data_IF_493457338180
#
_entry.id   IF_493457338180
#
_cell.length_a   1.000
_cell.length_b   1.000
_cell.length_c   1.000
_cell.angle_alpha   90.00
_cell.angle_beta   90.00
_cell.angle_gamma   90.00
#
_symmetry.space_group_name_H-M   'P 1'
#
loop_
_entity.id
_entity.type
_entity.pdbx_description
1 polymer ?
#
# COMPACT_ATOMS: atom_id res chain seq x y z
N UNK A 1 -1.80 -7.78 1.19
CA UNK A 1 -1.00 -7.61 0.40
C UNK A 1 -1.64 -8.80 -0.06
N UNK A 2 -1.64 -9.20 -1.67
CA UNK A 2 -1.60 -10.46 -2.30
C UNK A 2 -0.75 -10.54 -3.10
N UNK A 3 -1.03 -11.94 -4.01
CA UNK A 3 -0.42 -12.19 -4.88
C UNK A 3 -1.22 -13.36 -5.81
N UNK A 4 -0.68 -13.04 -7.45
CA UNK A 4 -1.09 -14.02 -8.36
C UNK A 4 -0.65 -15.06 -8.50
N UNK A 5 -1.39 -16.24 -8.25
CA UNK A 5 -1.00 -17.94 -8.65
C UNK A 5 -1.52 -18.51 -10.10
N UNK A 6 -0.75 -19.13 -10.53
CA UNK A 6 -1.67 -20.16 -11.71
C UNK A 6 -1.60 -21.66 -11.03
N UNK A 7 -2.56 -22.18 -10.45
CA UNK A 7 -2.51 -23.51 -10.04
C UNK A 7 -2.79 -24.61 -11.50
N UNK A 8 -3.11 -25.68 -11.10
CA UNK A 8 -3.64 -26.80 -11.75
C UNK A 8 -4.92 -26.40 -12.40
N UNK A 9 -5.85 -26.22 -11.60
CA UNK A 9 -7.05 -25.98 -11.70
C UNK A 9 -7.67 -24.52 -12.14
N UNK A 10 -6.75 -23.31 -11.88
CA UNK A 10 -6.55 -22.11 -12.66
C UNK A 10 -5.97 -21.07 -11.79
N UNK A 11 -6.38 -19.73 -12.10
CA UNK A 11 -5.82 -18.74 -11.48
C UNK A 11 -6.06 -18.31 -10.20
N UNK A 12 -5.50 -18.42 -9.37
CA UNK A 12 -5.74 -17.64 -7.71
C UNK A 12 -5.57 -16.58 -7.46
N UNK A 13 -6.01 -15.60 -6.65
CA UNK A 13 -5.43 -14.75 -6.10
C UNK A 13 -5.07 -15.19 -4.25
N UNK A 14 -3.67 -15.25 -4.31
CA UNK A 14 -4.07 -15.33 -2.37
C UNK A 14 -3.49 -14.37 -1.70
N UNK A 15 -4.10 -14.09 -0.87
CA UNK A 15 -4.11 -12.94 0.32
C UNK A 15 -4.16 -13.48 1.61
N UNK A 16 -3.25 -12.64 2.72
CA UNK A 16 -3.46 -12.55 3.84
C UNK A 16 -3.78 -11.09 4.44
N UNK A 17 -5.06 -11.37 5.43
CA UNK A 17 -5.59 -9.85 5.82
C UNK A 17 -4.42 -9.71 6.98
N UNK A 18 -4.57 -8.62 7.70
CA UNK A 18 -3.87 -8.11 8.65
C UNK A 18 -2.71 -8.87 9.10
N UNK A 19 -2.02 -8.70 8.16
CA UNK A 19 -0.41 -9.09 8.39
C UNK A 19 0.55 -8.47 9.61
N UNK A 20 -0.42 -7.05 10.02
CA UNK A 20 1.00 -6.24 10.37
C UNK A 20 1.43 -5.16 9.86
N UNK A 21 1.86 -5.92 8.24
CA UNK A 21 2.46 -5.23 7.18
C UNK A 21 1.61 -3.71 6.85
N UNK A 22 1.89 -2.72 7.52
CA UNK A 22 1.06 -1.49 6.75
C UNK A 22 1.98 -0.91 5.80
N UNK A 23 1.23 -0.16 5.27
CA UNK A 23 1.35 0.81 4.09
C UNK A 23 1.50 2.47 4.34
N UNK A 24 1.64 2.86 5.62
CA UNK A 24 1.48 3.90 6.25
C UNK A 24 2.60 4.00 6.86
N UNK A 25 3.71 5.24 7.16
CA UNK A 25 4.52 5.01 8.31
C UNK A 25 4.45 6.36 8.42
N UNK A 26 4.58 6.73 10.07
CA UNK A 26 5.23 7.67 10.46
C UNK A 26 5.81 8.47 11.33
N UNK A 27 5.96 9.85 11.17
CA UNK A 27 7.67 10.05 12.40
C UNK A 27 6.96 11.54 12.48
N UNK A 28 7.63 12.10 13.57
CA UNK A 28 6.94 13.51 14.03
C UNK A 28 7.00 14.62 12.81
N UNK A 29 7.54 14.22 11.67
CA UNK A 29 7.29 15.82 11.16
C UNK A 29 6.38 14.98 10.07
N UNK A 30 6.05 13.88 9.70
CA UNK A 30 5.20 13.69 8.77
C UNK A 30 4.66 11.82 8.37
N UNK A 31 3.88 11.56 7.36
CA UNK A 31 3.54 10.15 7.01
C UNK A 31 4.48 10.10 5.72
N UNK A 32 4.76 8.70 5.13
CA UNK A 32 4.96 8.50 4.12
C UNK A 32 3.53 7.23 4.01
N UNK A 33 2.87 7.63 2.68
CA UNK A 33 1.86 6.27 1.74
C UNK A 33 2.51 5.75 0.83
N UNK A 34 2.15 4.60 1.20
CA UNK A 34 2.75 3.66 -0.09
C UNK A 34 1.44 2.45 -0.81
N UNK A 35 1.38 2.32 -1.84
CA UNK A 35 1.04 1.02 -3.00
C UNK A 35 1.56 0.52 -3.76
N UNK A 36 1.70 -0.50 -3.95
CA UNK A 36 2.58 -1.40 -4.91
C UNK A 36 3.00 -2.55 -4.40
N UNK A 37 4.55 -2.69 -4.36
CA UNK A 37 5.62 -3.78 -4.24
C UNK A 37 5.78 -3.70 -2.66
N UNK A 38 5.54 -4.85 -2.39
CA UNK A 38 5.68 -5.42 -0.64
C UNK A 38 7.49 -4.49 -0.05
N UNK A 39 8.19 -5.78 -1.03
CA UNK A 39 9.53 -5.24 -0.39
C UNK A 39 10.37 -4.04 -1.03
N UNK A 40 9.66 -3.47 -1.93
CA UNK A 40 10.34 -2.12 -1.93
C UNK A 40 9.37 -1.18 -0.84
N UNK A 41 8.06 -1.48 -0.26
CA UNK A 41 7.51 -0.97 0.87
C UNK A 41 8.55 -0.80 2.26
N UNK A 42 8.85 -2.58 2.01
CA UNK A 42 9.59 -2.70 3.38
C UNK A 42 10.76 -1.65 3.25
N UNK A 43 11.58 -1.80 2.32
CA UNK A 43 12.84 -0.95 2.16
C UNK A 43 12.75 0.61 2.54
N UNK A 44 11.52 0.61 1.76
CA UNK A 44 10.91 2.30 2.20
C UNK A 44 10.62 2.70 3.58
N UNK A 45 10.14 2.03 4.38
CA UNK A 45 9.60 1.83 5.31
C UNK A 45 10.92 1.70 6.46
N UNK A 46 11.70 1.30 6.31
CA UNK A 46 12.96 0.60 7.08
C UNK A 46 14.11 2.17 6.77
N UNK A 47 13.95 3.13 5.91
CA UNK A 47 14.62 4.12 5.52
C UNK A 47 13.76 5.21 6.32
N UNK A 48 12.45 5.26 6.52
CA UNK A 48 11.64 6.30 6.57
C UNK A 48 11.53 6.33 8.22
N UNK A 49 11.63 4.75 9.06
CA UNK A 49 12.23 4.97 10.35
C UNK A 49 13.52 4.76 10.78
N UNK A 50 14.33 5.05 10.04
CA UNK A 50 15.53 4.92 10.38
C UNK A 50 16.32 6.08 11.75
N UNK A 51 17.03 5.56 12.57
CA UNK A 51 17.53 6.81 13.58
C UNK A 51 19.34 6.32 13.77
N UNK A 52 19.38 7.46 13.29
CA UNK A 52 19.43 8.81 12.65
C UNK A 52 18.66 8.72 11.35
N UNK A 53 17.76 9.60 10.50
CA UNK A 53 17.03 9.57 9.99
C UNK A 53 17.97 10.40 8.75
N UNK A 54 17.89 9.55 7.84
CA UNK A 54 19.29 10.32 6.45
C UNK A 54 18.51 10.07 5.32
N UNK A 55 17.68 11.78 5.25
CA UNK A 55 17.01 11.86 3.81
C UNK A 55 18.14 11.39 2.52
N UNK A 56 18.80 11.82 2.32
CA UNK A 56 20.12 11.12 1.54
C UNK A 56 20.24 9.46 0.50
N UNK A 57 19.91 9.31 1.95
CA UNK A 57 20.24 7.21 1.92
C UNK A 57 18.46 6.67 1.54
N UNK A 58 17.95 7.19 0.44
CA UNK A 58 17.07 6.48 -0.33
C UNK A 58 17.12 4.96 -0.96
N UNK A 59 16.48 3.77 -0.31
CA UNK A 59 16.58 2.81 -1.23
C UNK A 59 16.08 2.41 -2.50
N UNK A 60 17.13 1.57 -3.22
CA UNK A 60 16.54 1.06 -4.48
C UNK A 60 14.58 1.42 -4.47
N UNK A 61 13.94 1.81 -5.40
CA UNK A 61 12.38 2.09 -5.91
C UNK A 61 12.02 1.38 -6.56
N UNK A 62 12.97 0.69 -7.20
CA UNK A 62 13.31 -0.21 -8.89
C UNK A 62 14.14 -1.83 -8.27
N UNK A 63 13.88 -2.84 -8.95
CA UNK A 63 14.96 -3.90 -8.96
C UNK A 63 14.33 -4.52 -10.78
N UNK A 64 15.49 -4.71 -11.31
CA UNK A 64 15.11 -4.81 -12.97
C UNK A 64 14.05 -4.33 -13.86
N UNK A 65 13.86 -3.33 -13.17
CA UNK A 65 13.15 -2.08 -13.73
C UNK A 65 11.54 -2.60 -13.64
N UNK A 66 11.11 -3.52 -13.08
CA UNK A 66 10.00 -4.20 -12.73
C UNK A 66 9.06 -3.59 -11.81
N UNK A 67 9.26 -3.01 -10.29
CA UNK A 67 9.00 -2.76 -9.43
C UNK A 67 8.51 -1.12 -9.64
N UNK A 68 6.92 -1.08 -9.20
CA UNK A 68 6.10 0.07 -9.10
C UNK A 68 5.63 0.14 -7.64
N UNK A 69 6.61 1.34 -7.21
CA UNK A 69 6.08 1.75 -5.57
C UNK A 69 5.20 3.10 -5.88
N UNK A 70 3.74 3.36 -5.60
CA UNK A 70 2.94 4.65 -5.67
C UNK A 70 3.45 5.22 -3.91
N UNK A 71 4.18 6.58 -4.24
CA UNK A 71 4.32 7.11 -3.04
C UNK A 71 4.27 8.17 -2.93
N UNK A 72 3.33 8.73 -1.47
CA UNK A 72 2.85 10.26 -1.06
C UNK A 72 3.72 10.40 -0.03
N UNK A 73 4.38 11.39 0.34
CA UNK A 73 4.72 11.82 1.96
C UNK A 73 4.03 13.49 1.89
N UNK A 74 3.55 13.32 3.20
CA UNK A 74 2.69 14.43 3.86
C UNK A 74 3.21 15.11 5.65
N UNK A 75 3.46 16.33 5.20
CA UNK A 75 4.08 16.85 6.12
C UNK A 75 3.05 16.74 7.57
N UNK A 76 3.23 16.93 9.09
CA UNK A 76 2.71 16.54 9.77
C UNK A 76 1.68 18.16 10.08
N UNK A 77 2.10 19.22 9.17
CA UNK A 77 1.22 20.58 8.89
C UNK A 77 0.16 20.15 7.86
N UNK A 78 0.47 19.09 7.37
CA UNK A 78 -1.09 18.68 6.39
C UNK A 78 -0.45 18.88 5.07
N UNK A 79 0.89 19.52 4.71
CA UNK A 79 1.05 19.53 3.22
C UNK A 79 1.63 18.36 1.97
N UNK A 80 1.41 18.48 1.36
CA UNK A 80 1.99 17.24 0.39
C UNK A 80 2.83 17.46 -0.51
N UNK A 81 4.55 17.20 0.72
CA UNK A 81 5.44 17.66 -0.12
C UNK A 81 5.80 16.65 -1.40
N UNK A 82 5.22 15.50 -1.60
CA UNK A 82 5.94 14.81 -2.07
C UNK A 82 4.51 13.52 -2.96
N UNK A 83 4.36 13.42 -4.23
CA UNK A 83 3.07 12.81 -4.83
C UNK A 83 3.80 11.92 -6.23
N UNK A 84 4.22 10.06 -6.09
CA UNK A 84 4.13 9.89 -7.46
C UNK A 84 3.56 8.26 -7.38
N UNK A 85 3.17 7.99 -8.86
CA UNK A 85 2.48 7.01 -9.42
C UNK A 85 0.72 7.55 -9.36
N UNK A 86 0.24 6.25 -10.01
CA UNK A 86 -1.52 6.62 -9.99
C UNK A 86 -2.29 6.79 -8.80
N UNK A 87 -2.91 7.99 -8.76
CA UNK A 87 -4.17 8.77 -7.90
C UNK A 87 -4.94 8.84 -8.48
N UNK A 88 -6.29 8.61 -7.61
CA UNK A 88 -7.49 9.60 -7.96
C UNK A 88 -7.68 10.46 -6.94
N UNK A 89 -7.24 11.99 -7.58
CA UNK A 89 -7.43 12.85 -6.16
C UNK A 89 -8.96 13.65 -7.01
N UNK A 90 -9.71 14.10 -5.94
CA UNK A 90 -10.83 14.39 -5.81
C UNK A 90 -10.61 15.89 -5.32
N UNK A 91 -11.04 16.82 -6.67
CA UNK A 91 -11.05 17.89 -6.57
C UNK A 91 -11.73 18.90 -6.58
N UNK A 92 -11.71 20.28 -6.08
CA UNK A 92 -13.16 20.85 -6.10
C UNK A 92 -12.67 22.55 -7.06
N UNK A 93 -13.19 22.45 -8.34
CA UNK A 93 -13.40 22.86 -9.11
C UNK A 93 -13.79 24.80 -8.93
N UNK A 94 -14.72 24.18 -7.83
CA UNK A 94 -14.82 26.13 -7.47
C UNK A 94 -13.78 26.46 -6.08
N UNK A 95 -13.10 25.86 -5.76
CA UNK A 95 -12.01 26.52 -4.71
C UNK A 95 -10.67 26.73 -5.43
N UNK A 96 -10.52 26.56 -6.55
CA UNK A 96 -9.22 26.93 -7.15
C UNK A 96 -8.50 25.54 -7.17
N UNK A 97 -9.23 24.46 -7.53
CA UNK A 97 -9.27 22.55 -7.96
C UNK A 97 -8.24 22.50 -6.07
N UNK A 98 -8.99 23.09 -4.85
CA UNK A 98 -8.44 22.55 -4.26
C UNK A 98 -8.76 21.09 -4.32
N UNK A 99 -7.72 20.57 -3.38
CA UNK A 99 -7.60 18.75 -3.23
C UNK A 99 -8.22 18.13 -2.21
N UNK A 100 -9.18 17.67 -2.22
CA UNK A 100 -10.16 17.04 -0.79
C UNK A 100 -9.66 16.03 -0.75
N UNK A 101 -9.70 14.69 -1.58
CA UNK A 101 -8.69 13.94 -1.03
C UNK A 101 -8.18 12.57 -2.77
N UNK A 102 -7.21 11.64 -1.95
CA UNK A 102 -6.19 11.43 -3.00
C UNK A 102 -6.92 9.85 -2.55
N UNK A 103 -6.42 8.92 -3.58
CA UNK A 103 -6.34 7.70 -3.70
C UNK A 103 -5.57 7.37 -4.38
N UNK A 104 -4.90 5.98 -3.81
CA UNK A 104 -3.95 5.11 -4.54
C UNK A 104 -4.01 3.62 -4.58
N UNK A 105 -3.89 2.98 -5.61
CA UNK A 105 -3.81 1.30 -5.37
C UNK A 105 -4.98 1.06 -6.44
N UNK A 106 -5.19 -0.47 -6.66
CA UNK A 106 -6.60 -0.61 -7.24
C UNK A 106 -7.73 -0.60 -6.53
N UNK A 107 -8.32 -0.33 -5.45
CA UNK A 107 -9.41 0.28 -4.79
C UNK A 107 -9.71 1.25 -5.12
N UNK A 108 -8.23 2.40 -5.44
CA UNK A 108 -8.38 3.95 -5.57
C UNK A 108 -9.49 4.51 -6.23
N UNK A 109 -9.90 3.98 -7.12
CA UNK A 109 -11.27 4.51 -7.64
C UNK A 109 -12.81 4.58 -7.30
N UNK A 110 -12.23 3.04 -6.58
CA UNK A 110 -14.09 2.54 -5.56
C UNK A 110 -13.90 3.64 -4.27
N UNK A 111 -13.13 3.68 -3.89
CA UNK A 111 -12.75 4.77 -2.70
C UNK A 111 -13.02 5.99 -3.35
N UNK A 112 -12.62 6.64 -4.07
CA UNK A 112 -12.63 7.97 -4.80
C UNK A 112 -14.34 8.48 -4.50
N UNK A 113 -14.98 7.16 -5.40
CA UNK A 113 -16.40 7.44 -5.60
C UNK A 113 -17.43 7.55 -4.40
N UNK A 114 -16.85 6.70 -3.50
CA UNK A 114 -17.97 6.32 -2.07
C UNK A 114 -17.14 7.53 -1.23
N UNK A 115 -15.92 7.99 -1.30
CA UNK A 115 -16.01 9.25 -0.46
C UNK A 115 -17.20 10.81 -0.96
N UNK A 116 -16.98 10.57 -2.43
CA UNK A 116 -17.69 11.71 -3.30
C UNK A 116 -18.91 11.91 -2.66
N UNK A 117 -19.56 10.77 -1.98
CA UNK A 117 -20.63 10.36 -1.11
C UNK A 117 -21.17 10.64 0.08
N UNK A 118 -20.08 10.50 1.25
CA UNK A 118 -19.83 10.26 2.06
C UNK A 118 -18.82 11.42 2.84
N UNK A 119 -17.73 11.59 2.49
CA UNK A 119 -17.15 12.74 2.79
C UNK A 119 -16.13 12.54 3.69
N UNK A 120 -15.83 11.16 4.24
CA UNK A 120 -15.15 9.92 4.90
C UNK A 120 -14.07 9.40 4.20
N UNK A 121 -12.82 9.34 4.65
CA UNK A 121 -12.28 8.73 3.93
C UNK A 121 -12.01 7.51 4.32
N UNK A 122 -12.41 6.81 5.87
CA UNK A 122 -12.53 5.62 6.52
C UNK A 122 -13.28 4.66 6.37
N UNK A 123 -14.43 5.49 5.75
CA UNK A 123 -15.44 4.85 5.33
C UNK A 123 -15.55 4.45 3.83
N UNK A 124 -14.82 5.60 3.08
CA UNK A 124 -14.27 4.78 1.69
C UNK A 124 -13.28 3.75 1.68
N UNK A 125 -12.46 3.68 1.92
CA UNK A 125 -11.44 2.74 2.23
C UNK A 125 -12.11 1.28 2.60
N UNK A 126 -12.91 1.38 3.67
CA UNK A 126 -13.71 0.20 4.25
C UNK A 126 -14.49 -0.40 2.91
N UNK A 127 -15.48 0.66 2.27
CA UNK A 127 -15.90 0.11 1.54
C UNK A 127 -15.49 -0.30 -0.10
N UNK A 128 -14.46 0.06 -0.27
CA UNK A 128 -13.57 0.13 -1.37
C UNK A 128 -12.96 -1.96 -1.32
N UNK A 129 -12.84 -2.53 -0.29
CA UNK A 129 -12.49 -3.63 -0.43
C UNK A 129 -13.68 -4.67 -0.74
N UNK A 130 -15.54 -4.12 -0.71
CA UNK A 130 -16.37 -5.12 -1.45
C UNK A 130 -16.21 -5.34 -2.77
N UNK A 131 -15.17 -4.00 -3.28
CA UNK A 131 -15.60 -4.03 -4.97
C UNK A 131 -14.17 -4.69 -5.59
N UNK A 132 -12.73 -4.27 -4.66
CA UNK A 132 -11.88 -4.71 -5.18
C UNK A 132 -11.25 -6.33 -4.63
N UNK A 133 -11.18 -7.22 -5.54
CA UNK A 133 -10.38 -8.39 -4.97
C UNK A 133 -8.89 -8.04 -4.28
N UNK A 134 -8.46 -7.28 -4.31
CA UNK A 134 -6.93 -6.86 -4.29
C UNK A 134 -6.92 -5.96 -2.65
N UNK A 135 -8.05 -5.60 -2.41
CA UNK A 135 -7.93 -5.04 -1.11
C UNK A 135 -8.68 -5.71 0.14
N UNK A 136 -8.14 -5.58 1.84
CA UNK A 136 -8.69 -6.62 2.33
C UNK A 136 -8.49 -6.20 3.60
N UNK A 137 -8.30 -6.84 4.61
CA UNK A 137 -8.32 -6.41 6.18
C UNK A 137 -8.75 -5.46 6.86
N UNK A 138 -7.91 -4.65 7.94
CA UNK A 138 -8.39 -3.76 8.48
C UNK A 138 -8.22 -2.52 7.74
N UNK A 139 -8.98 -1.04 8.54
CA UNK A 139 -8.26 0.17 7.91
C UNK A 139 -7.87 0.85 8.75
N UNK A 140 -6.11 0.94 8.32
CA UNK A 140 -5.09 1.63 9.20
C UNK A 140 -5.35 3.08 8.62
N UNK A 141 -5.10 3.93 9.72
CA UNK A 141 -5.73 5.54 9.73
C UNK A 141 -3.87 5.98 10.60
N UNK A 142 -3.96 7.28 10.24
CA UNK A 142 -2.84 8.23 10.73
C UNK A 142 -3.02 9.30 10.85
N UNK A 143 -3.50 10.37 11.62
CA UNK A 143 -3.85 11.68 11.30
C UNK A 143 -1.82 12.31 11.73
N UNK A 144 -1.69 12.52 11.19
CA UNK A 144 -0.53 13.29 10.93
C UNK A 144 -0.12 14.20 11.43
N UNK A 145 -0.80 14.87 12.29
CA UNK A 145 -0.73 16.00 12.63
C UNK A 145 -0.52 15.82 14.52
N UNK A 146 -0.91 14.74 14.81
CA UNK A 146 -1.55 14.36 16.41
C UNK A 146 -0.62 13.14 16.56
N UNK A 147 -0.24 12.31 15.15
CA UNK A 147 0.31 11.03 15.22
C UNK A 147 -0.27 9.71 15.78
N UNK A 148 -2.02 10.02 16.32
CA UNK A 148 -2.65 9.21 16.49
C UNK A 148 -3.43 8.52 15.56
N UNK A 149 -3.54 7.06 15.53
CA UNK A 149 -3.43 6.35 14.68
C UNK A 149 -3.67 5.02 15.04
N UNK A 150 -3.91 3.64 14.34
CA UNK A 150 -3.49 2.43 14.44
C UNK A 150 -2.74 1.65 13.63
N UNK A 151 -1.82 2.13 13.88
CA UNK A 151 -0.57 1.63 13.43
C UNK A 151 0.29 1.11 14.19
N UNK A 152 -0.13 0.67 15.69
CA UNK A 152 0.94 0.06 17.02
C UNK A 152 1.45 -1.95 15.95
N UNK A 153 0.62 -2.61 15.37
CA UNK A 153 1.33 -3.62 14.92
C UNK A 153 2.02 -3.81 13.61
N UNK A 154 2.66 -2.73 13.39
CA UNK A 154 3.96 -2.45 12.40
C UNK A 154 4.72 -3.53 12.57
N UNK A 155 4.71 -4.50 11.14
CA UNK A 155 5.86 -4.98 10.85
C UNK A 155 6.63 -4.42 9.74
N UNK A 156 7.56 -4.49 9.66
CA UNK A 156 8.99 -4.07 8.64
C UNK A 156 9.62 -5.55 8.09
N UNK A 157 9.18 -6.40 8.25
CA UNK A 157 9.60 -7.14 7.57
C UNK A 157 8.86 -8.05 6.38
N UNK A 158 8.97 -8.09 5.45
CA UNK A 158 8.34 -8.67 4.24
C UNK A 158 7.98 -9.89 4.59
N UNK A 159 8.82 -10.78 4.56
CA UNK A 159 8.40 -12.04 5.27
C UNK A 159 7.28 -12.34 6.35
N UNK A 160 6.61 -11.70 6.72
CA UNK A 160 5.59 -11.53 7.50
C UNK A 160 4.42 -11.74 6.73
N UNK A 161 4.48 -10.88 5.37
CA UNK A 161 3.27 -11.25 4.52
C UNK A 161 3.35 -12.67 4.26
N UNK A 162 4.19 -13.33 3.67
CA UNK A 162 4.68 -14.54 3.00
C UNK A 162 4.21 -15.77 3.93
N UNK A 163 4.78 -15.54 5.48
CA UNK A 163 4.37 -16.50 6.40
C UNK A 163 3.24 -16.33 6.46
N UNK A 164 2.49 -15.37 6.42
CA UNK A 164 1.20 -14.97 6.83
C UNK A 164 0.12 -16.11 5.76
N UNK A 165 0.33 -15.55 4.62
CA UNK A 165 -0.26 -16.68 3.51
C UNK A 165 0.47 -17.64 3.31
N UNK A 166 1.12 -18.40 3.62
CA UNK A 166 1.71 -19.60 3.69
C UNK A 166 0.72 -20.32 5.10
N UNK A 167 0.46 -19.54 6.01
CA UNK A 167 -0.13 -20.20 7.67
C UNK A 167 -1.43 -20.28 7.59
N UNK A 168 -1.89 -18.87 6.81
CA UNK A 168 -3.37 -18.75 6.97
C UNK A 168 -4.10 -17.98 5.85
N UNK A 169 -3.69 -18.00 4.99
CA UNK A 169 -3.78 -17.53 3.68
C UNK A 169 -5.01 -17.96 2.98
N UNK A 170 -5.66 -17.10 2.27
CA UNK A 170 -6.80 -17.56 1.89
C UNK A 170 -7.05 -17.29 0.20
N UNK A 171 -7.14 -18.63 -0.81
CA UNK A 171 -6.75 -18.37 -2.02
C UNK A 171 -8.22 -18.20 -2.44
N UNK A 172 -8.28 -17.41 -3.62
CA UNK A 172 -9.55 -17.24 -4.37
C UNK A 172 -9.68 -16.72 -5.76
N UNK A 173 -11.04 -17.70 -6.36
CA UNK A 173 -11.12 -17.27 -7.41
C UNK A 173 -12.51 -16.52 -7.71
N UNK A 174 -12.65 -15.73 -8.49
CA UNK A 174 -13.64 -15.13 -8.56
C UNK A 174 -13.59 -15.53 -10.40
N UNK A 175 -15.15 -15.08 -10.72
CA UNK A 175 -15.69 -15.00 -12.01
C UNK A 175 -16.12 -14.00 -12.40
N UNK A 176 -15.62 -12.64 -13.16
CA UNK A 176 -16.65 -11.48 -13.43
C UNK A 176 -15.84 -10.37 -12.70
N UNK A 177 -16.24 -9.14 -13.48
CA UNK A 177 -15.57 -8.10 -12.74
C UNK A 177 -15.92 -7.03 -12.18
N UNK A 178 -16.02 -8.05 -10.87
CA UNK A 178 -16.76 -7.55 -9.52
C UNK A 178 -16.90 -8.96 -8.65
N UNK A 179 -16.11 -8.59 -7.86
CA UNK A 179 -16.15 -9.28 -6.45
C UNK A 179 -17.07 -9.56 -5.35
N UNK A 180 -18.03 -8.13 -5.87
CA UNK A 180 -19.26 -7.87 -5.12
C UNK A 180 -20.44 -9.22 -5.21
N UNK A 181 -19.93 -9.91 -5.96
CA UNK A 181 -21.41 -11.21 -6.27
C UNK A 181 -20.60 -12.39 -5.67
N UNK A 182 -21.13 -12.93 -4.66
CA UNK A 182 -20.92 -14.31 -3.36
C UNK A 182 -21.16 -15.38 -4.55
N UNK A 183 -21.70 -15.72 -5.10
CA UNK A 183 -22.13 -16.26 -6.06
C UNK A 183 -20.66 -16.24 -7.30
N UNK A 184 -19.90 -15.59 -7.54
CA UNK A 184 -19.35 -15.49 -8.42
C UNK A 184 -17.75 -15.58 -7.91
N UNK A 185 -17.54 -15.93 -6.27
CA UNK A 185 -16.43 -16.11 -5.86
C UNK A 185 -16.11 -17.11 -4.76
N UNK A 186 -15.33 -17.91 -5.28
CA UNK A 186 -14.88 -19.12 -4.43
C UNK A 186 -13.43 -18.91 -3.76
N UNK A 187 -13.72 -19.23 -2.09
CA UNK A 187 -12.36 -19.30 -1.57
C UNK A 187 -12.29 -20.35 -0.70
N UNK A 188 -10.91 -20.91 -0.47
CA UNK A 188 -10.18 -22.22 0.10
C UNK A 188 -9.30 -21.53 0.94
N UNK A 189 -9.40 -22.04 2.24
CA UNK A 189 -7.90 -21.74 2.76
C UNK A 189 -6.87 -22.17 2.26
N UNK A 190 -5.60 -21.76 2.20
CA UNK A 190 -4.58 -22.55 1.32
C UNK A 190 -3.65 -23.71 1.50
N UNK A 191 -4.14 -23.98 3.14
CA UNK A 191 -3.68 -25.35 2.90
C UNK A 191 -4.61 -26.76 2.92
N UNK A 192 -6.43 -26.39 2.34
CA UNK A 192 -6.83 -27.37 1.85
C UNK A 192 -6.67 -27.59 0.08
N UNK A 193 -5.68 -26.53 -0.46
CA UNK A 193 -5.79 -26.60 -1.55
C UNK A 193 -4.54 -28.03 -2.05
N UNK A 194 -5.10 -28.90 -3.43
CA UNK A 194 -4.37 -30.20 -3.33
C UNK A 194 -2.51 -29.68 -3.79
N UNK A 195 -2.16 -28.57 -4.21
CA UNK A 195 -0.90 -28.10 -4.42
C UNK A 195 -0.38 -27.04 -3.31
N UNK A 196 -1.00 -27.50 -2.01
CA UNK A 196 -0.61 -26.65 -0.96
C UNK A 196 0.89 -26.65 -1.12
N UNK A 197 1.62 -27.73 -0.82
CA UNK A 197 3.19 -27.79 -0.53
C UNK A 197 3.89 -27.05 -1.89
N UNK A 198 3.51 -27.42 -3.09
CA UNK A 198 4.27 -26.03 -4.46
C UNK A 198 3.72 -24.66 -3.91
N UNK A 199 2.97 -24.42 -3.61
CA UNK A 199 2.19 -23.19 -3.27
C UNK A 199 3.47 -22.67 -1.75
N UNK A 200 3.72 -23.56 -0.67
CA UNK A 200 4.78 -23.49 0.41
C UNK A 200 6.08 -23.01 -0.25
N UNK A 201 6.42 -23.82 -1.16
CA UNK A 201 7.91 -23.65 -1.94
C UNK A 201 8.24 -22.07 -2.45
N UNK A 202 7.23 -22.42 -3.67
CA UNK A 202 7.02 -20.43 -4.25
C UNK A 202 7.07 -19.64 -2.95
N UNK A 203 6.51 -19.87 -2.09
CA UNK A 203 6.31 -18.46 -0.81
C UNK A 203 7.59 -18.68 -0.39
N UNK A 204 8.31 -19.35 0.30
CA UNK A 204 9.47 -19.57 0.71
C UNK A 204 10.94 -19.21 -0.01
N UNK A 205 10.65 -19.32 -1.17
CA UNK A 205 11.69 -19.30 -2.21
C UNK A 205 11.88 -17.54 -2.95
N UNK A 206 10.10 -17.13 -2.39
CA UNK A 206 10.18 -16.04 -2.63
C UNK A 206 10.44 -15.74 -4.77
N UNK A 207 9.33 -17.02 -4.92
CA UNK A 207 9.37 -17.01 -6.76
C UNK A 207 7.72 -16.32 -6.74
N UNK A 208 6.81 -15.71 -5.90
CA UNK A 208 5.92 -15.14 -5.62
C UNK A 208 5.94 -14.23 -5.24
N UNK A 209 5.48 -13.09 -5.41
CA UNK A 209 5.68 -11.63 -4.91
C UNK A 209 4.23 -10.81 -4.19
N UNK A 210 4.29 -10.40 -3.31
CA UNK A 210 2.68 -9.92 -2.55
C UNK A 210 3.55 -8.32 -3.41
N UNK A 211 2.25 -7.58 -4.47
CA UNK A 211 2.18 -6.90 -4.88
C UNK A 211 0.50 -6.68 -5.18
N UNK A 212 0.07 -5.75 -4.73
CA UNK A 212 -0.81 -5.15 -5.65
C UNK A 212 -0.84 -3.59 -6.55
N UNK A 213 -1.35 -4.16 -7.14
CA UNK A 213 -1.55 -3.09 -8.29
C UNK A 213 -1.74 -1.21 -7.99
N UNK A 214 -1.53 -0.62 -8.87
CA UNK A 214 -1.08 0.67 -7.97
C UNK A 214 -2.29 1.71 -8.75
N UNK A 215 -2.93 1.27 -9.81
CA UNK A 215 -4.34 1.39 -10.17
C UNK A 215 -4.14 2.77 -11.27
N UNK A 216 -2.78 1.92 -12.85
CA UNK A 216 -2.85 2.25 -13.63
C UNK A 216 -1.43 2.29 -13.88
N UNK A 217 -1.00 2.92 -15.19
CA UNK A 217 0.35 2.88 -15.30
C UNK A 217 1.50 3.00 -14.84
N UNK A 218 2.77 1.99 -14.48
CA UNK A 218 3.49 2.30 -13.79
C UNK A 218 4.23 3.11 -13.87
N UNK A 219 4.89 3.78 -12.61
CA UNK A 219 5.49 4.52 -12.33
C UNK A 219 6.85 4.75 -12.23
N UNK A 220 7.64 5.21 -13.41
CA UNK A 220 8.58 5.51 -13.80
C UNK A 220 9.86 6.36 -12.37
N UNK A 221 10.44 5.28 -11.62
CA UNK A 221 11.27 5.79 -10.83
C UNK A 221 12.56 6.51 -11.25
N UNK A 222 12.86 8.01 -11.80
CA UNK A 222 14.02 8.76 -12.89
C UNK A 222 14.79 8.92 -11.45
N UNK A 223 15.96 9.73 -11.85
CA UNK A 223 16.88 10.81 -10.67
C UNK A 223 15.97 11.83 -10.31
N UNK A 224 14.77 12.36 -11.34
CA UNK A 224 14.29 13.51 -10.92
C UNK A 224 13.17 13.38 -9.88
N UNK A 225 12.62 12.42 -9.80
CA UNK A 225 11.48 11.78 -9.49
C UNK A 225 12.13 11.75 -7.54
N UNK A 226 13.39 11.19 -8.12
CA UNK A 226 14.23 10.57 -7.03
C UNK A 226 14.77 11.75 -5.50
N UNK A 227 15.42 12.95 -6.53
CA UNK A 227 15.54 14.55 -6.24
C UNK A 227 14.64 14.81 -5.24
N UNK A 228 13.33 14.87 -5.91
CA UNK A 228 11.93 15.40 -5.72
C UNK A 228 11.70 14.61 -4.02
N UNK A 229 11.61 13.37 -4.18
CA UNK A 229 11.94 12.31 -2.91
C UNK A 229 12.66 12.97 -1.36
N UNK A 230 13.94 13.29 -2.23
CA UNK A 230 14.81 13.82 -0.81
C UNK A 230 14.78 14.76 -0.70
N UNK A 231 14.11 16.37 -1.37
CA UNK A 231 13.48 17.43 -1.22
C UNK A 231 12.35 17.32 -0.23
N UNK A 232 11.80 16.51 -0.08
CA UNK A 232 10.57 16.04 0.92
C UNK A 232 10.73 15.39 2.09
N UNK A 233 12.21 14.67 1.79
CA UNK A 233 12.53 14.31 3.16
C UNK A 233 13.34 14.86 3.47
N UNK A 234 14.33 15.49 3.35
CA UNK A 234 14.97 17.08 4.02
C UNK A 234 13.49 17.66 4.78
N UNK A 235 12.68 18.33 4.30
CA UNK A 235 11.84 19.34 4.86
C UNK A 235 11.09 18.81 5.87
N UNK A 236 11.22 16.99 5.81
CA UNK A 236 10.20 16.44 7.43
C UNK A 236 11.76 16.69 8.13
N UNK A 237 12.56 16.27 7.71
CA UNK A 237 13.92 16.43 8.95
C UNK A 237 13.48 17.91 9.67
N UNK A 238 13.77 19.12 8.69
CA UNK A 238 13.75 20.29 8.99
C UNK A 238 12.81 20.18 10.04
N UNK A 239 11.39 20.11 10.14
CA UNK A 239 10.18 20.03 10.67
C UNK A 239 10.96 19.35 12.23
N UNK A 240 11.15 18.13 12.01
CA UNK A 240 11.56 17.54 12.99
C UNK A 240 12.74 18.14 13.74
N UNK A 241 13.32 18.66 13.59
CA UNK A 241 14.64 18.82 14.14
C UNK A 241 14.23 20.68 14.88
N UNK A 242 13.17 21.06 13.99
CA UNK A 242 12.60 22.98 14.63
C UNK A 242 11.25 21.88 15.90
N UNK A 243 11.00 21.05 15.97
CA UNK A 243 10.17 20.37 17.29
C UNK A 243 10.84 19.88 18.32
N UNK A 244 12.32 19.96 18.18
CA UNK A 244 13.33 19.35 19.07
C UNK A 244 13.86 20.25 19.73
N UNK A 245 14.27 21.32 19.28
CA UNK A 245 14.65 22.74 19.58
C UNK A 245 13.85 23.47 20.58
#
# INVERSE_FOLDING_TARGET
MVCKLDLIDGAYILYADDTGFNKISHRPGGAIFCAGDGKTIEKLKQWWLAEPFDPENIPALQENMQYTVSVMVVSSTGERLFDAGPKQALVDPENNNHLHAVFSGSGGAFAGNTFAQCGCVKTAVSAAKTFDPFSGGDVKFCNVTTGEGNLDDETLDYNSIMNAMEKRGILMKYTGFYAANAENVQTIPVHEHPQFAKISGQLKQGEVRAYSHTGGNDVEWNRERISKLKDAARKIAEIESRMKA
#
